data_IF_013833403019
#
_entry.id   IF_013833403019
#
_cell.length_a   1.000
_cell.length_b   1.000
_cell.length_c   1.000
_cell.angle_alpha   90.00
_cell.angle_beta   90.00
_cell.angle_gamma   90.00
#
_symmetry.space_group_name_H-M   'P 1'
#
loop_
_entity.id
_entity.type
_entity.pdbx_description
1 polymer ?
#
# COMPACT_ATOMS: atom_id res chain seq x y z
N UNK A 1 -33.08 -23.15 -6.96
CA UNK A 1 -31.53 -23.11 -6.02
C UNK A 1 -32.02 -21.12 -5.47
N UNK A 2 -31.76 -21.48 -3.78
CA UNK A 2 -31.96 -20.24 -2.92
C UNK A 2 -30.34 -19.03 -3.63
N UNK A 3 -30.92 -17.72 -4.39
CA UNK A 3 -30.04 -16.14 -4.52
C UNK A 3 -28.89 -16.73 -3.40
N UNK A 4 -27.81 -16.27 -3.56
CA UNK A 4 -26.65 -16.53 -2.50
C UNK A 4 -25.84 -15.05 -2.62
N UNK A 5 -25.59 -14.13 -1.70
CA UNK A 5 -25.06 -13.16 -1.57
C UNK A 5 -23.62 -13.33 -0.69
N UNK A 6 -22.52 -12.97 -1.46
CA UNK A 6 -21.12 -12.82 -0.60
C UNK A 6 -20.90 -11.88 -0.41
N UNK A 7 -20.43 -11.52 1.15
CA UNK A 7 -20.25 -10.11 1.84
C UNK A 7 -18.87 -9.85 1.97
N UNK A 8 -17.91 -9.21 1.86
CA UNK A 8 -16.96 -8.76 2.62
C UNK A 8 -17.32 -8.19 3.65
N UNK A 9 -16.75 -8.92 4.92
CA UNK A 9 -17.38 -8.72 5.84
C UNK A 9 -15.90 -8.98 6.87
N UNK A 10 -15.85 -7.40 7.69
CA UNK A 10 -14.85 -7.01 8.68
C UNK A 10 -15.16 -6.94 10.08
N UNK A 11 -16.44 -7.65 10.22
CA UNK A 11 -16.79 -7.56 11.47
C UNK A 11 -17.13 -6.16 12.36
N UNK A 12 -17.09 -5.58 11.90
CA UNK A 12 -17.62 -3.93 12.38
C UNK A 12 -19.29 -3.94 12.24
N UNK A 13 -19.75 -2.54 12.69
CA UNK A 13 -21.20 -2.21 12.87
C UNK A 13 -21.88 -2.28 11.06
N UNK A 14 -20.91 -1.81 10.45
CA UNK A 14 -21.40 -1.78 9.48
C UNK A 14 -21.62 -2.92 8.42
N UNK A 15 -21.02 -3.71 8.12
CA UNK A 15 -21.02 -5.21 7.92
C UNK A 15 -21.93 -5.99 8.47
N UNK A 16 -21.89 -5.82 10.13
CA UNK A 16 -22.72 -6.66 10.63
C UNK A 16 -24.20 -6.51 10.35
N UNK A 17 -24.67 -5.33 10.45
CA UNK A 17 -25.71 -4.87 10.25
C UNK A 17 -26.48 -5.48 8.22
N UNK A 18 -24.90 -5.15 7.48
CA UNK A 18 -25.34 -5.55 6.07
C UNK A 18 -26.09 -7.17 6.08
N UNK A 19 -25.69 -7.80 6.67
CA UNK A 19 -26.19 -9.29 6.44
C UNK A 19 -27.64 -9.07 6.62
N UNK A 20 -28.25 -8.90 7.49
CA UNK A 20 -29.94 -9.58 7.51
C UNK A 20 -30.42 -8.45 6.66
N UNK A 21 -29.86 -6.81 6.41
CA UNK A 21 -30.41 -6.09 5.35
C UNK A 21 -30.28 -6.77 3.97
N UNK A 22 -29.11 -7.30 3.54
CA UNK A 22 -28.96 -8.29 2.47
C UNK A 22 -30.29 -8.70 2.26
N UNK A 23 -30.05 -9.94 3.32
CA UNK A 23 -31.31 -11.01 3.16
C UNK A 23 -32.63 -10.16 2.76
N UNK A 24 -33.08 -9.37 3.98
CA UNK A 24 -34.26 -8.81 3.62
C UNK A 24 -34.71 -8.07 2.44
N UNK A 25 -33.47 -7.67 1.91
CA UNK A 25 -33.86 -6.46 0.21
C UNK A 25 -34.06 -7.08 -0.84
N UNK A 26 -33.02 -8.80 -0.67
CA UNK A 26 -32.77 -9.50 -2.31
C UNK A 26 -33.73 -10.72 -1.94
N UNK A 27 -33.73 -11.25 -0.78
CA UNK A 27 -34.41 -12.59 -0.30
C UNK A 27 -33.34 -13.86 -0.95
N UNK A 28 -32.20 -13.51 -0.53
CA UNK A 28 -30.60 -14.52 -0.61
C UNK A 28 -30.60 -15.07 0.68
N UNK A 29 -29.56 -16.06 0.43
CA UNK A 29 -29.03 -16.24 1.79
C UNK A 29 -27.15 -15.49 1.85
N UNK A 30 -26.88 -14.90 2.65
CA UNK A 30 -25.91 -14.26 3.21
C UNK A 30 -25.05 -15.50 3.74
N UNK A 31 -23.71 -14.90 3.13
CA UNK A 31 -22.16 -15.65 3.08
C UNK A 31 -21.52 -14.53 3.79
N UNK A 32 -20.69 -14.43 4.94
CA UNK A 32 -19.89 -13.39 5.35
C UNK A 32 -18.11 -14.08 4.52
N UNK A 33 -17.57 -13.56 4.61
CA UNK A 33 -16.44 -13.79 4.42
C UNK A 33 -15.12 -12.66 4.29
N UNK A 34 -14.83 -12.98 5.93
CA UNK A 34 -13.91 -11.88 6.09
C UNK A 34 -12.30 -12.43 5.71
N UNK A 35 -11.18 -12.02 5.58
CA UNK A 35 -9.76 -11.95 5.01
C UNK A 35 -9.08 -11.29 6.24
N UNK A 36 -8.03 -12.20 6.64
CA UNK A 36 -7.17 -11.65 7.48
C UNK A 36 -5.92 -11.55 6.49
N UNK A 37 -5.77 -9.72 6.44
CA UNK A 37 -4.59 -9.26 5.93
C UNK A 37 -3.45 -9.19 6.88
N UNK A 38 -3.64 -9.64 7.94
CA UNK A 38 -2.68 -8.99 9.15
C UNK A 38 -3.01 -7.58 9.81
N UNK A 39 -4.33 -7.52 10.03
CA UNK A 39 -4.78 -6.09 10.59
C UNK A 39 -4.57 -6.58 11.81
N UNK A 40 -4.70 -7.47 12.84
CA UNK A 40 -4.36 -7.68 14.28
C UNK A 40 -5.61 -7.40 14.57
N UNK A 41 -6.36 -6.88 15.99
CA UNK A 41 -7.14 -6.55 16.70
C UNK A 41 -8.12 -7.77 17.12
N UNK A 42 -9.13 -8.54 16.72
CA UNK A 42 -10.14 -8.91 17.50
C UNK A 42 -10.08 -10.51 17.03
N UNK A 43 -10.27 -11.52 17.70
CA UNK A 43 -10.08 -13.15 17.61
C UNK A 43 -11.06 -12.98 16.17
N UNK A 44 -10.39 -13.73 15.28
CA UNK A 44 -10.77 -14.34 14.10
C UNK A 44 -12.29 -14.98 14.06
N UNK A 45 -12.30 -15.70 14.94
CA UNK A 45 -13.24 -16.71 15.45
C UNK A 45 -14.77 -15.91 16.01
N UNK A 46 -14.32 -14.58 17.07
CA UNK A 46 -14.99 -13.93 17.43
C UNK A 46 -16.05 -13.09 16.37
N UNK A 47 -15.57 -12.81 15.56
CA UNK A 47 -15.81 -12.19 14.26
C UNK A 47 -16.24 -13.30 12.92
N UNK A 48 -16.16 -14.24 13.08
CA UNK A 48 -16.69 -15.36 12.41
C UNK A 48 -18.31 -15.79 12.70
N UNK A 49 -18.19 -16.05 14.65
CA UNK A 49 -19.13 -16.23 15.04
C UNK A 49 -20.11 -15.22 14.88
N UNK A 50 -19.42 -13.87 15.51
CA UNK A 50 -21.01 -12.79 15.06
C UNK A 50 -21.50 -12.39 14.00
N UNK A 51 -20.45 -12.85 12.78
CA UNK A 51 -21.34 -13.14 11.21
C UNK A 51 -22.71 -13.91 11.41
N UNK A 52 -22.31 -15.23 12.04
CA UNK A 52 -23.06 -16.40 12.14
C UNK A 52 -24.46 -15.63 13.01
N UNK A 53 -24.49 -14.84 13.87
CA UNK A 53 -25.67 -14.07 14.84
C UNK A 53 -26.42 -13.20 14.13
N UNK A 54 -25.50 -12.58 13.12
CA UNK A 54 -26.20 -11.89 12.53
C UNK A 54 -27.28 -11.94 11.81
N UNK A 55 -27.15 -13.69 11.40
CA UNK A 55 -28.00 -14.24 10.50
C UNK A 55 -27.18 -14.67 9.15
N UNK A 56 -26.18 -14.73 8.80
CA UNK A 56 -25.26 -15.23 7.99
C UNK A 56 -25.31 -16.58 7.80
N UNK A 57 -25.35 -17.28 6.75
CA UNK A 57 -25.78 -18.95 6.46
C UNK A 57 -24.54 -19.03 6.59
N UNK A 58 -23.36 -18.54 6.32
CA UNK A 58 -22.20 -19.29 6.47
C UNK A 58 -21.16 -18.07 6.77
N UNK A 59 -19.73 -18.02 7.17
CA UNK A 59 -18.91 -17.34 7.69
C UNK A 59 -17.59 -17.97 7.29
N UNK A 60 -17.07 -17.77 6.55
CA UNK A 60 -15.88 -17.48 6.18
C UNK A 60 -14.75 -16.67 6.84
N UNK A 61 -13.74 -17.24 7.28
CA UNK A 61 -12.48 -16.58 7.79
C UNK A 61 -10.72 -17.06 7.02
N UNK A 62 -10.72 -16.48 6.61
CA UNK A 62 -9.33 -16.74 5.44
C UNK A 62 -7.68 -16.26 5.76
N UNK A 63 -7.14 -17.13 6.21
CA UNK A 63 -5.84 -16.32 6.55
C UNK A 63 -5.00 -16.11 5.26
N UNK A 64 -4.85 -14.84 5.10
CA UNK A 64 -4.30 -14.00 3.69
C UNK A 64 -3.13 -13.53 3.71
N UNK A 65 -2.24 -13.27 4.77
CA UNK A 65 -1.02 -12.54 5.52
C UNK A 65 0.03 -12.72 4.88
N UNK A 66 0.67 -13.96 4.59
CA UNK A 66 1.47 -14.41 3.47
C UNK A 66 1.36 -14.22 1.85
N UNK A 67 0.29 -14.29 1.93
CA UNK A 67 -0.40 -14.28 0.61
C UNK A 67 -0.18 -12.16 0.57
N UNK A 68 -0.82 -12.21 1.21
CA UNK A 68 -0.45 -10.67 1.30
C UNK A 68 0.74 -9.90 0.88
N UNK A 69 1.57 -10.24 1.91
CA UNK A 69 3.12 -10.05 1.61
C UNK A 69 3.43 -10.60 1.03
N UNK A 70 3.72 -11.53 0.08
CA UNK A 70 4.31 -12.08 -1.23
C UNK A 70 4.01 -11.78 -2.43
N UNK A 71 2.37 -11.12 -2.41
CA UNK A 71 1.69 -11.07 -3.64
C UNK A 71 1.41 -9.78 -3.90
N UNK A 72 1.71 -8.70 -2.71
CA UNK A 72 0.97 -7.71 -2.77
C UNK A 72 1.64 -6.36 -2.41
N UNK A 73 2.40 -6.89 -1.08
CA UNK A 73 3.34 -5.76 -0.74
C UNK A 73 5.18 -6.03 -1.08
N UNK A 74 5.25 -6.98 -1.63
CA UNK A 74 6.39 -6.94 -2.42
C UNK A 74 6.54 -6.73 -3.75
N UNK A 75 5.65 -6.89 -4.12
CA UNK A 75 5.73 -6.37 -5.58
C UNK A 75 5.35 -4.64 -5.60
N UNK A 76 4.73 -4.28 -4.64
CA UNK A 76 4.76 -2.69 -4.53
C UNK A 76 6.01 -2.23 -3.53
N UNK A 77 6.65 -2.87 -3.13
CA UNK A 77 8.10 -2.53 -2.75
C UNK A 77 9.28 -3.11 -3.85
N UNK A 78 9.32 -3.47 -4.35
CA UNK A 78 10.17 -3.77 -5.86
C UNK A 78 9.49 -2.39 -6.90
N UNK A 79 8.23 -1.92 -6.99
CA UNK A 79 8.06 -0.95 -7.35
C UNK A 79 8.28 0.52 -7.00
N UNK A 80 8.71 0.00 -5.80
CA UNK A 80 9.25 1.67 -5.17
C UNK A 80 8.01 2.47 -4.75
N UNK A 81 6.79 1.79 -4.53
CA UNK A 81 5.01 2.72 -5.16
C UNK A 81 5.16 3.34 -4.00
N UNK A 82 4.95 4.64 -4.32
CA UNK A 82 4.09 5.64 -3.61
C UNK A 82 3.54 6.72 -4.25
N UNK A 83 2.13 6.55 -3.60
CA UNK A 83 0.97 7.18 -4.63
C UNK A 83 1.47 8.76 -4.05
N UNK A 84 1.18 9.83 -4.87
CA UNK A 84 1.73 11.13 -4.92
C UNK A 84 3.31 11.59 -4.13
N UNK A 85 4.25 10.38 -4.08
CA UNK A 85 5.60 10.48 -3.65
C UNK A 85 5.75 10.31 -2.25
N UNK A 86 4.47 9.56 -1.18
CA UNK A 86 4.56 9.45 -0.16
C UNK A 86 4.26 8.35 0.45
N UNK A 87 2.68 8.20 -0.10
CA UNK A 87 1.65 7.23 0.23
C UNK A 87 2.00 5.74 -0.31
N UNK A 88 2.58 4.75 0.83
CA UNK A 88 2.94 3.53 0.24
C UNK A 88 1.57 2.90 0.08
N UNK A 89 0.97 3.12 -0.41
CA UNK A 89 -0.57 1.86 -1.22
C UNK A 89 -1.54 1.93 0.41
N UNK A 90 -1.24 1.74 1.75
CA UNK A 90 -1.63 0.78 2.67
C UNK A 90 -3.30 0.01 2.20
N UNK A 91 -4.25 0.85 2.10
CA UNK A 91 -5.48 0.38 2.01
C UNK A 91 -5.69 -0.23 0.43
N UNK A 92 -5.27 0.64 -0.65
CA UNK A 92 -5.38 -0.02 -1.68
C UNK A 92 -4.64 -1.69 -2.11
N UNK A 93 -3.59 -1.83 -1.91
CA UNK A 93 -2.86 -3.16 -2.04
C UNK A 93 -3.92 -4.36 -1.44
N UNK A 94 -4.80 -4.09 -0.19
CA UNK A 94 -5.21 -5.09 0.03
C UNK A 94 -6.82 -5.29 -0.27
N UNK A 95 -7.40 -4.30 -0.96
CA UNK A 95 -8.81 -4.14 -2.05
C UNK A 95 -8.28 -5.78 -3.06
N UNK A 96 -7.38 -5.40 -3.70
CA UNK A 96 -7.54 -6.65 -4.95
C UNK A 96 -7.07 -8.10 -4.14
N UNK A 97 -6.87 -8.20 -3.07
CA UNK A 97 -6.84 -9.49 -2.60
C UNK A 97 -8.00 -9.88 -2.39
N UNK A 98 -8.83 -9.27 -1.19
CA UNK A 98 -9.86 -9.45 -0.67
C UNK A 98 -11.15 -9.64 -1.90
N UNK A 99 -10.31 -8.87 -2.59
CA UNK A 99 -11.65 -9.22 -4.59
C UNK A 99 -11.42 -11.15 -4.81
N UNK A 100 -10.02 -11.23 -5.09
CA UNK A 100 -9.72 -12.77 -5.58
C UNK A 100 -10.03 -13.75 -4.18
N UNK A 101 -10.96 -13.53 -2.98
CA UNK A 101 -10.90 -14.20 -2.10
C UNK A 101 -12.66 -14.50 -1.99
N UNK A 102 -13.48 -12.88 -2.54
CA UNK A 102 -15.00 -13.00 -2.84
C UNK A 102 -15.15 -13.69 -3.80
N UNK A 103 -14.42 -13.38 -5.19
CA UNK A 103 -14.49 -14.36 -6.13
C UNK A 103 -14.59 -15.69 -5.96
N UNK A 104 -13.80 -16.25 -5.33
CA UNK A 104 -13.50 -17.38 -5.19
C UNK A 104 -14.31 -18.29 -4.46
N UNK A 105 -14.90 -17.37 -3.29
CA UNK A 105 -15.80 -17.66 -2.35
C UNK A 105 -17.50 -17.83 -2.68
N UNK A 106 -17.53 -16.84 -3.95
CA UNK A 106 -18.97 -16.73 -4.84
C UNK A 106 -18.57 -17.86 -5.66
N UNK A 107 -17.82 -18.17 -6.15
CA UNK A 107 -17.91 -19.67 -7.22
C UNK A 107 -17.99 -20.79 -6.25
N UNK A 108 -17.50 -21.17 -5.25
CA UNK A 108 -17.56 -21.93 -4.32
C UNK A 108 -18.82 -22.58 -3.62
N UNK A 109 -19.26 -21.18 -3.30
CA UNK A 109 -20.73 -20.90 -2.80
C UNK A 109 -22.51 -20.95 -3.83
N UNK A 110 -21.91 -21.11 -4.60
CA UNK A 110 -22.63 -20.74 -6.54
C UNK A 110 -23.41 -18.86 -5.95
N UNK A 111 -22.68 -18.58 -5.32
CA UNK A 111 -22.94 -16.87 -5.19
C UNK A 111 -23.04 -16.26 -6.50
N UNK A 112 -24.46 -15.41 -6.43
CA UNK A 112 -24.25 -14.92 -7.73
C UNK A 112 -24.65 -12.81 -7.88
N UNK A 113 -24.47 -12.69 -6.29
CA UNK A 113 -24.04 -11.42 -6.13
C UNK A 113 -22.84 -11.05 -4.95
N UNK A 114 -22.29 -10.10 -5.05
CA UNK A 114 -20.95 -9.61 -4.10
C UNK A 114 -21.51 -8.25 -3.59
N UNK A 115 -21.35 -8.24 -2.27
CA UNK A 115 -21.57 -6.79 -1.74
C UNK A 115 -20.67 -6.46 -0.62
N UNK A 116 -20.49 -5.26 -0.84
CA UNK A 116 -19.22 -4.80 0.12
C UNK A 116 -19.66 -3.49 0.90
N UNK A 117 -19.63 -3.19 2.12
CA UNK A 117 -19.75 -2.00 3.24
C UNK A 117 -19.04 -0.54 2.89
N UNK A 118 -18.50 -0.42 1.57
CA UNK A 118 -17.89 1.05 1.18
C UNK A 118 -18.87 2.04 0.80
N UNK A 119 -18.38 3.74 1.09
CA UNK A 119 -19.77 4.39 1.24
C UNK A 119 -19.28 5.03 -0.66
N UNK A 120 -19.80 5.62 -1.48
CA UNK A 120 -19.72 6.41 -2.59
C UNK A 120 -18.69 7.68 -2.36
N UNK A 121 -18.09 8.28 -1.15
CA UNK A 121 -16.98 8.59 -1.21
C UNK A 121 -15.98 8.41 -1.07
N UNK A 122 -15.69 6.88 -0.71
CA UNK A 122 -14.02 6.23 -1.04
C UNK A 122 -13.58 5.68 -2.08
N UNK A 123 -12.48 5.90 -2.05
CA UNK A 123 -11.53 4.99 -3.63
C UNK A 123 -12.00 3.63 -3.46
N UNK A 124 -12.38 2.77 -2.06
CA UNK A 124 -12.42 1.83 -1.69
C UNK A 124 -13.45 0.63 -2.54
N UNK A 125 -14.92 1.72 -2.86
CA UNK A 125 -15.38 1.18 -3.90
C UNK A 125 -14.94 0.84 -5.19
N UNK A 126 -14.44 1.71 -5.55
CA UNK A 126 -13.72 1.29 -7.17
C UNK A 126 -12.68 0.55 -6.99
N UNK A 127 -11.81 -0.04 -6.06
CA UNK A 127 -11.38 -0.64 -6.05
C UNK A 127 -11.59 -1.83 -5.87
N UNK A 128 -12.81 -2.49 -5.35
CA UNK A 128 -13.60 -3.29 -5.17
C UNK A 128 -14.83 -3.71 -6.26
N UNK A 129 -15.61 -2.75 -6.94
CA UNK A 129 -16.24 -2.87 -8.23
C UNK A 129 -15.10 -3.15 -9.12
N UNK A 130 -14.23 -2.14 -9.77
CA UNK A 130 -13.27 -2.24 -10.79
C UNK A 130 -12.43 -3.78 -10.42
N UNK A 131 -12.08 -4.28 -9.48
CA UNK A 131 -11.55 -5.35 -9.13
C UNK A 131 -12.50 -6.61 -10.01
N UNK A 132 -13.92 -6.75 -9.26
CA UNK A 132 -14.83 -7.57 -9.62
C UNK A 132 -15.20 -7.68 -11.20
N UNK A 133 -15.09 -6.80 -11.62
CA UNK A 133 -15.80 -6.87 -12.94
C UNK A 133 -14.71 -7.31 -13.88
N UNK A 134 -13.22 -6.94 -13.50
CA UNK A 134 -12.37 -7.65 -14.13
C UNK A 134 -12.19 -9.06 -13.80
N UNK A 135 -12.05 -9.75 -12.71
CA UNK A 135 -12.18 -11.40 -12.23
C UNK A 135 -13.41 -12.00 -12.50
N UNK A 136 -14.95 -11.16 -12.88
CA UNK A 136 -15.95 -11.98 -12.20
C UNK A 136 -17.12 -11.08 -12.48
N UNK A 137 -16.98 -10.51 -13.95
CA UNK A 137 -17.91 -9.75 -14.98
C UNK A 137 -19.45 -9.99 -14.77
N UNK A 138 -19.78 -11.33 -14.47
CA UNK A 138 -21.10 -12.09 -14.22
C UNK A 138 -21.77 -11.90 -12.78
N UNK A 139 -21.05 -11.54 -12.39
CA UNK A 139 -21.22 -11.34 -10.41
C UNK A 139 -22.10 -9.92 -10.71
N UNK A 140 -23.62 -9.96 -9.93
CA UNK A 140 -23.97 -8.25 -9.59
C UNK A 140 -23.54 -8.33 -8.20
N UNK A 141 -23.22 -6.80 -8.23
CA UNK A 141 -22.50 -5.69 -6.52
C UNK A 141 -23.58 -5.06 -6.19
N UNK A 142 -23.61 -5.45 -5.24
CA UNK A 142 -24.60 -4.73 -4.07
C UNK A 142 -23.63 -3.83 -2.63
N UNK A 143 -23.80 -2.69 -3.17
CA UNK A 143 -23.23 -1.66 -1.81
C UNK A 143 -24.23 -0.58 -1.03
N UNK A 144 -24.46 -1.34 0.07
CA UNK A 144 -25.17 -1.10 0.72
C UNK A 144 -25.28 0.50 1.30
N UNK A 145 -24.49 1.02 1.63
CA UNK A 145 -23.74 2.02 2.31
C UNK A 145 -23.69 3.29 1.51
N UNK A 146 -23.55 2.52 0.01
CA UNK A 146 -24.12 3.84 -1.18
C UNK A 146 -25.30 3.42 -1.95
N UNK A 147 -25.98 2.67 -2.05
CA UNK A 147 -27.02 2.14 -2.69
C UNK A 147 -28.19 3.24 -2.34
N UNK A 148 -28.41 2.59 -0.96
CA UNK A 148 -29.55 2.59 -0.32
C UNK A 148 -29.46 3.85 0.62
N UNK A 149 -28.29 4.95 0.61
CA UNK A 149 -28.26 5.64 1.56
C UNK A 149 -27.84 5.40 3.16
N UNK A 150 -27.56 4.17 3.16
CA UNK A 150 -26.90 4.04 4.56
C UNK A 150 -26.10 4.63 5.67
N UNK A 151 -26.73 5.26 6.67
CA UNK A 151 -25.81 6.06 7.39
C UNK A 151 -25.75 5.45 8.68
N UNK A 152 -24.90 5.72 9.75
CA UNK A 152 -24.37 4.79 10.99
C UNK A 152 -25.47 5.33 11.99
N UNK A 153 -26.22 6.29 11.48
CA UNK A 153 -27.42 6.28 12.85
C UNK A 153 -28.78 5.44 12.37
N UNK A 154 -28.72 5.03 10.88
CA UNK A 154 -29.52 3.94 10.69
C UNK A 154 -29.02 2.79 10.77
N UNK A 155 -27.89 2.62 10.63
CA UNK A 155 -27.31 1.01 10.70
C UNK A 155 -27.73 0.81 12.45
N UNK A 156 -27.11 1.57 12.95
CA UNK A 156 -27.52 1.54 14.84
C UNK A 156 -28.68 0.78 14.86
N UNK A 157 -29.59 1.98 14.27
CA UNK A 157 -31.64 2.19 14.94
C UNK A 157 -31.85 0.71 14.70
N UNK A 158 -31.45 0.36 13.14
CA UNK A 158 -31.58 -1.00 12.49
C UNK A 158 -30.82 -2.29 13.32
N UNK A 159 -29.73 -2.20 13.87
CA UNK A 159 -28.96 -3.16 14.73
C UNK A 159 -30.10 -3.47 16.11
N UNK A 160 -30.41 -2.38 16.61
CA UNK A 160 -31.50 -2.30 17.92
C UNK A 160 -33.19 -2.78 17.72
N UNK A 161 -33.19 -2.40 16.45
CA UNK A 161 -34.31 -2.93 16.17
C UNK A 161 -34.82 -4.80 15.59
N UNK A 162 -33.55 -5.04 15.36
CA UNK A 162 -33.57 -6.33 14.88
C UNK A 162 -32.65 -6.99 16.02
N UNK A 163 -32.19 -6.65 17.22
CA UNK A 163 -31.59 -7.00 18.39
C UNK A 163 -29.93 -7.56 18.13
N UNK A 164 -29.61 -7.36 17.24
CA UNK A 164 -28.05 -7.58 16.65
C UNK A 164 -27.32 -7.81 17.79
N UNK A 165 -26.49 -8.58 18.12
CA UNK A 165 -25.20 -8.92 18.92
C UNK A 165 -23.92 -7.79 18.99
N UNK A 166 -24.45 -6.91 18.30
CA UNK A 166 -23.48 -5.77 18.03
C UNK A 166 -23.26 -4.44 19.11
N UNK A 167 -21.80 -4.27 19.53
CA UNK A 167 -21.43 -3.51 20.51
C UNK A 167 -22.06 -1.89 19.62
N UNK A 168 -22.45 -1.22 19.87
CA UNK A 168 -23.03 -0.21 18.91
C UNK A 168 -22.32 1.05 19.70
N UNK A 169 -21.49 0.71 21.63
CA UNK A 169 -21.38 2.28 22.32
C UNK A 169 -19.71 2.61 21.91
N UNK A 170 -19.23 1.49 21.32
CA UNK A 170 -17.88 2.14 20.87
C UNK A 170 -17.54 2.91 19.74
N UNK A 171 -17.61 4.32 20.33
CA UNK A 171 -17.65 5.55 19.37
C UNK A 171 -16.09 5.59 19.13
N UNK A 172 -15.37 5.22 18.42
CA UNK A 172 -14.83 6.03 17.82
C UNK A 172 -14.47 7.23 17.00
N UNK A 173 -14.48 8.37 17.05
CA UNK A 173 -14.40 9.62 15.69
C UNK A 173 -13.71 9.21 14.91
N UNK A 174 -13.21 8.23 14.61
CA UNK A 174 -11.89 8.25 13.30
C UNK A 174 -12.80 6.76 12.84
N UNK A 175 -12.36 6.73 11.76
CA UNK A 175 -12.48 6.14 10.20
C UNK A 175 -11.06 5.42 10.67
N UNK A 176 -10.53 4.16 10.87
CA UNK A 176 -9.55 3.65 10.67
C UNK A 176 -9.13 1.76 9.69
N UNK A 177 -8.63 2.26 8.72
CA UNK A 177 -8.21 0.79 8.32
C UNK A 177 -6.37 0.09 8.66
N UNK A 178 -6.55 -0.90 8.59
CA UNK A 178 -5.41 -1.45 8.78
C UNK A 178 -5.09 -2.89 8.35
N UNK A 179 -3.69 -3.28 8.36
CA UNK A 179 -3.10 -4.36 7.63
C UNK A 179 -1.60 -4.35 8.16
N UNK A 180 -1.14 -5.72 7.39
CA UNK A 180 0.27 -5.99 7.86
C UNK A 180 0.70 -4.86 6.74
N UNK A 181 0.60 -4.08 6.28
CA UNK A 181 1.50 -3.15 5.71
C UNK A 181 1.15 -1.58 6.00
N UNK A 182 0.48 -1.45 6.56
CA UNK A 182 -0.04 -0.08 7.36
C UNK A 182 -1.17 -0.27 8.02
N UNK A 183 -1.56 1.71 8.45
CA UNK A 183 -2.57 1.51 9.35
C UNK A 183 -2.83 2.94 8.22
N UNK A 184 -4.10 3.27 8.45
CA UNK A 184 -4.91 5.00 8.37
C UNK A 184 -5.61 5.23 8.89
N UNK A 185 -5.82 6.32 9.44
CA UNK A 185 -6.76 7.22 9.84
C UNK A 185 -7.09 8.63 9.62
N UNK A 186 -8.62 8.51 9.04
CA UNK A 186 -8.96 9.75 8.87
C UNK A 186 -10.67 10.20 9.63
N UNK A 187 -11.03 11.13 9.27
CA UNK A 187 -12.46 11.60 9.52
C UNK A 187 -12.24 12.29 11.41
N UNK A 188 -13.22 12.61 12.03
CA UNK A 188 -13.35 13.30 13.07
C UNK A 188 -12.60 14.59 13.07
N UNK A 189 -11.98 14.81 13.90
CA UNK A 189 -10.99 16.26 14.25
C UNK A 189 -10.50 16.72 12.82
N UNK A 190 -9.99 15.03 12.02
CA UNK A 190 -8.97 15.44 11.10
C UNK A 190 -9.46 15.87 9.85
N UNK A 191 -10.74 16.08 10.04
CA UNK A 191 -11.31 16.69 8.56
C UNK A 191 -11.36 18.39 8.61
N UNK A 192 -10.73 19.24 9.44
CA UNK A 192 -10.27 20.12 9.57
C UNK A 192 -8.47 20.26 9.57
N UNK A 193 -7.99 20.43 8.45
CA UNK A 193 -6.99 20.54 8.00
C UNK A 193 -5.54 21.35 8.56
N UNK A 194 -6.24 21.71 9.52
CA UNK A 194 -5.65 23.26 10.59
C UNK A 194 -4.83 22.73 11.73
N UNK A 195 -5.71 21.10 11.88
CA UNK A 195 -5.36 20.28 13.69
C UNK A 195 -4.57 19.35 13.07
N UNK A 196 -3.48 19.60 13.95
CA UNK A 196 -2.21 18.49 13.79
C UNK A 196 -2.59 17.47 14.18
N UNK A 197 -2.15 16.07 13.74
CA UNK A 197 -2.69 14.58 14.58
C UNK A 197 -1.72 14.87 15.90
N UNK A 198 -3.47 13.96 17.17
CA UNK A 198 -2.39 14.35 18.42
C UNK A 198 -1.84 12.73 18.09
N UNK A 199 -1.14 12.40 19.17
CA UNK A 199 0.07 11.15 19.83
C UNK A 199 -1.42 10.00 19.69
N UNK A 200 -2.65 10.07 20.35
CA UNK A 200 -3.32 8.97 20.59
C UNK A 200 -4.04 8.58 19.27
N UNK A 201 -3.73 8.94 18.08
CA UNK A 201 -4.14 8.45 17.00
C UNK A 201 -3.46 7.27 16.75
N UNK A 202 -1.76 7.67 16.88
CA UNK A 202 -0.95 6.31 16.63
C UNK A 202 -0.94 5.47 17.88
N UNK A 203 -0.73 4.09 16.15
CA UNK A 203 -1.04 2.60 17.29
C UNK A 203 0.38 1.96 16.75
N UNK A 204 1.12 1.93 15.58
CA UNK A 204 1.94 0.81 14.82
C UNK A 204 3.57 1.89 15.11
N UNK A 205 3.69 3.19 15.53
CA UNK A 205 4.41 4.47 15.67
C UNK A 205 4.64 5.04 17.22
N UNK A 206 5.41 4.29 17.82
CA UNK A 206 6.22 5.17 19.22
C UNK A 206 6.47 7.01 18.77
N UNK A 207 6.08 7.72 19.75
CA UNK A 207 6.42 9.20 19.25
C UNK A 207 7.74 9.53 19.11
N UNK A 208 8.34 9.92 18.13
CA UNK A 208 9.88 10.15 17.64
C UNK A 208 9.97 11.26 18.25
N UNK A 209 9.41 12.27 19.04
CA UNK A 209 10.16 13.15 19.98
C UNK A 209 10.50 12.54 21.11
N UNK A 210 10.17 11.32 21.84
CA UNK A 210 10.70 11.23 22.92
C UNK A 210 12.31 10.51 22.75
N UNK A 211 13.21 10.71 23.78
CA UNK A 211 14.58 10.25 23.49
C UNK A 211 14.59 8.91 23.73
N UNK A 212 15.56 8.10 22.93
CA UNK A 212 15.66 6.25 22.63
C UNK A 212 17.29 6.13 21.72
N UNK A 213 17.37 5.40 22.40
CA UNK A 213 19.27 4.58 21.79
C UNK A 213 18.06 4.25 20.19
N UNK A 214 19.17 4.73 19.00
CA UNK A 214 19.42 4.37 17.75
C UNK A 214 19.43 2.75 17.20
N UNK A 215 18.55 2.34 16.67
CA UNK A 215 18.37 1.23 16.34
C UNK A 215 18.91 0.62 14.70
N UNK A 216 19.91 0.10 14.62
CA UNK A 216 21.04 -0.54 13.53
C UNK A 216 20.35 -2.04 13.02
N UNK A 217 19.71 -1.64 11.87
CA UNK A 217 19.34 -3.10 10.96
C UNK A 217 20.20 -2.81 10.00
N UNK A 218 20.47 -4.04 9.77
CA UNK A 218 20.82 -4.69 8.09
C UNK A 218 20.03 -5.49 7.17
N UNK A 219 19.57 -5.12 6.37
CA UNK A 219 18.54 -5.73 5.35
C UNK A 219 19.08 -6.27 4.06
N UNK A 220 19.05 -8.01 4.10
CA UNK A 220 19.19 -8.48 2.80
C UNK A 220 18.64 -8.87 1.70
N UNK A 221 18.87 -8.03 0.88
CA UNK A 221 17.92 -8.85 -0.65
C UNK A 221 18.46 -9.66 -1.43
N UNK A 222 17.66 -10.24 -1.92
CA UNK A 222 17.98 -11.29 -3.33
C UNK A 222 16.85 -11.12 -4.62
N UNK A 223 17.56 -10.29 -5.58
CA UNK A 223 16.65 -10.13 -6.73
C UNK A 223 15.14 -8.86 -6.58
N UNK A 224 15.82 -8.05 -5.56
CA UNK A 224 14.67 -7.01 -4.87
C UNK A 224 13.71 -7.70 -3.93
N UNK A 225 14.32 -9.07 -3.42
CA UNK A 225 13.30 -9.63 -2.36
C UNK A 225 14.07 -9.46 -0.81
N UNK A 226 13.70 -9.22 -0.03
CA UNK A 226 13.89 -8.98 1.75
C UNK A 226 14.19 -10.56 2.02
N UNK A 227 15.43 -10.94 2.18
CA UNK A 227 15.88 -12.22 2.68
C UNK A 227 16.03 -12.71 3.96
N UNK A 228 16.85 -11.89 4.51
CA UNK A 228 17.00 -11.66 5.92
C UNK A 228 17.20 -10.26 6.44
N UNK A 229 16.93 -10.48 7.76
CA UNK A 229 17.42 -9.11 8.95
C UNK A 229 18.47 -9.55 9.72
N UNK A 230 18.93 -8.89 9.96
CA UNK A 230 20.64 -8.96 10.58
C UNK A 230 21.36 -10.10 9.96
N UNK A 231 21.22 -10.97 9.19
CA UNK A 231 21.85 -12.31 8.66
C UNK A 231 20.71 -13.44 9.11
N UNK A 232 19.64 -13.35 10.16
CA UNK A 232 18.69 -13.93 10.19
C UNK A 232 17.41 -14.36 8.72
N UNK A 233 17.48 -15.15 8.34
CA UNK A 233 16.48 -15.51 7.07
C UNK A 233 15.38 -15.40 7.33
N UNK A 234 14.12 -14.58 6.46
CA UNK A 234 12.78 -13.89 6.75
C UNK A 234 12.25 -14.58 5.27
N UNK A 235 11.02 -14.96 5.50
CA UNK A 235 10.06 -14.82 4.68
C UNK A 235 9.92 -12.88 4.02
N UNK A 236 9.28 -12.60 3.31
CA UNK A 236 8.73 -11.31 3.27
C UNK A 236 7.19 -10.84 4.46
N UNK A 237 7.00 -12.13 4.49
CA UNK A 237 5.91 -11.88 6.09
C UNK A 237 6.71 -11.32 7.35
N UNK A 238 7.23 -12.17 7.34
CA UNK A 238 8.18 -11.89 8.88
C UNK A 238 9.20 -10.62 8.63
N UNK A 239 10.06 -9.98 7.49
CA UNK A 239 10.51 -9.05 6.84
C UNK A 239 9.64 -8.04 7.26
N UNK A 240 8.90 -7.32 6.78
CA UNK A 240 7.23 -6.64 7.22
C UNK A 240 7.19 -6.63 8.72
N UNK A 241 6.83 -7.81 9.65
CA UNK A 241 6.83 -7.65 10.95
C UNK A 241 7.64 -7.11 11.87
N UNK A 242 8.51 -7.31 11.61
CA UNK A 242 10.31 -7.09 11.91
C UNK A 242 10.24 -5.55 11.80
N UNK A 243 10.32 -4.91 10.60
CA UNK A 243 10.08 -3.84 10.47
C UNK A 243 9.73 -2.86 10.89
N UNK A 244 8.17 -3.20 10.61
CA UNK A 244 7.27 -2.52 11.45
C UNK A 244 7.49 -2.77 12.99
N UNK A 245 7.81 -3.22 13.58
CA UNK A 245 8.44 -3.29 15.33
C UNK A 245 9.47 -2.47 15.64
N UNK A 246 10.38 -2.73 14.91
CA UNK A 246 11.46 -2.07 14.69
C UNK A 246 11.20 -0.36 14.96
N UNK A 247 11.00 -0.47 13.10
CA UNK A 247 10.71 0.97 12.56
C UNK A 247 9.61 2.11 13.08
N UNK A 248 8.27 0.81 13.50
CA UNK A 248 7.49 1.64 14.64
C UNK A 248 8.25 2.16 16.19
N UNK A 249 8.69 1.49 16.57
CA UNK A 249 9.43 1.69 17.91
C UNK A 249 10.08 2.78 17.94
N UNK A 250 10.54 3.34 16.15
CA UNK A 250 11.56 4.52 16.63
C UNK A 250 10.86 5.66 15.92
N UNK A 251 9.25 5.46 15.76
CA UNK A 251 8.73 6.16 14.80
C UNK A 251 8.37 6.27 13.70
N UNK A 252 9.21 5.96 12.93
CA UNK A 252 9.43 5.44 11.61
C UNK A 252 7.89 5.29 10.89
N UNK A 253 7.66 6.16 9.85
CA UNK A 253 6.75 5.81 8.57
C UNK A 253 4.85 6.48 9.60
N UNK A 254 5.07 7.46 9.86
CA UNK A 254 4.57 8.44 10.41
C UNK A 254 3.88 9.77 8.92
N UNK A 255 2.88 9.82 7.95
CA UNK A 255 2.65 10.49 7.06
C UNK A 255 1.23 11.09 7.65
N UNK A 256 1.61 12.70 7.24
CA UNK A 256 -0.03 13.59 7.23
C UNK A 256 -0.09 14.30 5.74
N UNK A 257 -1.14 13.47 5.07
CA UNK A 257 -1.06 14.12 3.58
C UNK A 257 -2.90 14.33 3.41
N UNK A 258 -2.95 15.04 2.45
CA UNK A 258 -3.82 15.64 1.66
C UNK A 258 -3.85 14.72 0.12
N UNK A 259 -4.54 13.84 -0.09
CA UNK A 259 -4.88 12.98 -1.12
C UNK A 259 -5.74 13.50 -2.49
N UNK A 260 -5.89 13.20 -3.78
CA UNK A 260 -6.69 13.21 -4.76
C UNK A 260 -7.80 12.09 -4.63
N UNK A 261 -8.74 11.79 -4.35
CA UNK A 261 -9.75 11.09 -4.48
C UNK A 261 -9.90 10.64 -5.89
N UNK A 262 -10.10 9.29 -6.38
CA UNK A 262 -10.52 9.08 -7.74
C UNK A 262 -12.15 9.95 -8.06
N UNK A 263 -12.91 10.36 -6.80
CA UNK A 263 -14.24 10.81 -7.10
C UNK A 263 -14.13 12.23 -7.23
N UNK A 264 -12.59 12.73 -7.59
CA UNK A 264 -12.40 13.94 -7.59
C UNK A 264 -12.59 15.18 -7.02
N UNK A 265 -12.40 14.77 -5.12
CA UNK A 265 -12.18 15.64 -4.20
C UNK A 265 -10.90 14.92 -3.52
N UNK A 266 -10.40 16.26 -2.35
CA UNK A 266 -9.09 16.42 -1.50
C UNK A 266 -9.81 15.44 -0.44
N UNK A 267 -9.23 14.57 0.59
CA UNK A 267 -9.13 13.84 1.66
C UNK A 267 -7.98 14.32 2.20
N UNK A 268 -7.96 14.46 3.75
CA UNK A 268 -6.63 14.17 4.37
C UNK A 268 -6.57 12.57 5.02
N UNK A 269 -5.48 12.06 5.04
CA UNK A 269 -5.31 10.68 5.91
C UNK A 269 -4.22 10.65 6.72
N UNK A 270 -4.27 10.10 7.46
CA UNK A 270 -2.94 10.01 8.61
C UNK A 270 -2.38 8.56 8.34
N UNK A 271 -1.03 8.29 8.15
CA UNK A 271 -1.02 7.30 8.12
C UNK A 271 -0.03 6.67 9.13
N UNK A 272 0.50 5.28 9.21
CA UNK A 272 1.47 4.95 9.70
C UNK A 272 2.15 3.53 8.77
N UNK A 273 3.05 3.67 8.57
CA UNK A 273 3.42 2.43 7.22
C UNK A 273 4.93 2.24 7.66
N UNK A 274 5.57 2.01 9.21
CA UNK A 274 7.12 1.99 9.64
C UNK A 274 7.67 0.85 8.94
N UNK A 275 7.72 -0.66 8.40
CA UNK A 275 7.74 -1.58 8.10
C UNK A 275 8.29 -0.83 6.29
N UNK A 276 6.72 -0.83 5.80
CA UNK A 276 6.99 -0.09 4.41
C UNK A 276 7.59 0.88 3.82
N UNK A 277 8.12 1.74 4.86
CA UNK A 277 8.64 2.92 4.57
C UNK A 277 10.26 2.89 4.88
N UNK A 278 10.71 1.69 5.72
CA UNK A 278 12.22 1.05 5.94
C UNK A 278 12.21 0.85 4.33
N UNK A 279 11.47 -0.58 4.46
CA UNK A 279 11.69 -1.64 3.19
C UNK A 279 11.76 -0.75 2.00
N UNK A 280 10.73 0.20 1.47
CA UNK A 280 11.13 0.93 0.17
C UNK A 280 12.31 1.67 0.11
N UNK A 281 12.71 2.20 1.04
CA UNK A 281 14.22 3.12 1.32
C UNK A 281 15.42 2.53 1.25
N UNK A 282 15.41 1.26 2.05
CA UNK A 282 16.34 0.50 1.66
C UNK A 282 16.63 -0.14 0.00
N UNK A 283 15.50 -0.34 -0.37
CA UNK A 283 15.33 -0.89 -1.62
C UNK A 283 15.74 -0.09 -3.06
N UNK A 284 15.52 0.84 -2.60
CA UNK A 284 15.90 1.93 -3.45
C UNK A 284 17.44 2.31 -3.69
N UNK A 285 17.65 2.64 -2.76
CA UNK A 285 19.32 2.87 -2.12
C UNK A 285 20.30 1.39 -2.88
N UNK A 286 19.42 0.46 -2.95
CA UNK A 286 20.37 -0.79 -3.55
C UNK A 286 20.03 -0.32 -4.73
N UNK A 287 18.47 -0.42 -5.04
CA UNK A 287 18.66 -0.09 -7.03
C UNK A 287 19.57 0.49 -7.50
N UNK A 288 20.26 1.95 -6.31
CA UNK A 288 20.94 3.33 -6.73
C UNK A 288 22.30 2.76 -6.86
N UNK A 289 22.86 1.21 -6.76
CA UNK A 289 24.21 0.76 -6.78
C UNK A 289 24.37 -0.22 -7.86
N UNK A 290 22.90 -1.05 -8.19
CA UNK A 290 23.23 -1.72 -9.29
C UNK A 290 22.25 -1.78 -10.47
N UNK A 291 21.01 -1.10 -9.97
CA UNK A 291 20.71 -0.86 -11.65
C UNK A 291 21.39 0.31 -12.66
N UNK A 292 21.70 0.38 -14.09
CA UNK A 292 22.18 0.95 -14.77
C UNK A 292 21.70 2.18 -14.98
N UNK A 293 21.61 3.16 -15.39
CA UNK A 293 21.64 4.76 -14.92
C UNK A 293 20.15 5.09 -16.08
N UNK A 294 20.13 4.42 -17.44
CA UNK A 294 19.47 4.42 -17.96
C UNK A 294 18.25 4.06 -17.72
N UNK A 295 18.15 2.75 -17.57
CA UNK A 295 17.18 2.28 -16.49
C UNK A 295 16.70 2.25 -15.66
N UNK A 296 17.34 2.75 -14.78
CA UNK A 296 17.20 3.67 -13.21
C UNK A 296 16.11 4.92 -13.54
N UNK A 297 16.53 5.17 -14.36
CA UNK A 297 15.59 6.79 -14.89
C UNK A 297 14.07 6.37 -15.85
N UNK A 298 14.14 5.73 -16.37
CA UNK A 298 12.94 4.93 -16.93
C UNK A 298 12.39 4.34 -16.14
N UNK A 299 12.47 3.69 -15.02
CA UNK A 299 11.72 2.86 -14.18
C UNK A 299 11.11 3.79 -12.65
N UNK A 300 11.83 4.98 -12.66
CA UNK A 300 11.11 5.86 -11.98
C UNK A 300 9.43 6.35 -12.52
N UNK A 301 9.49 6.59 -13.94
CA UNK A 301 8.35 6.61 -14.68
C UNK A 301 7.27 5.50 -14.31
N UNK A 302 7.83 4.36 -14.22
CA UNK A 302 7.25 2.79 -14.28
C UNK A 302 6.90 2.87 -13.14
N UNK A 303 7.61 3.20 -11.73
CA UNK A 303 7.43 3.15 -10.79
C UNK A 303 5.85 3.65 -9.82
N UNK A 304 6.11 4.96 -10.57
CA UNK A 304 4.83 5.66 -10.46
C UNK A 304 3.71 5.34 -10.84
N UNK A 305 3.66 5.03 -12.58
CA UNK A 305 2.63 4.60 -12.78
C UNK A 305 2.00 3.33 -12.25
N UNK A 306 2.61 2.59 -11.17
CA UNK A 306 2.35 1.51 -11.00
C UNK A 306 1.90 1.83 -9.88
N UNK A 307 2.33 2.64 -8.93
CA UNK A 307 1.49 3.39 -7.78
C UNK A 307 -0.04 3.61 -8.10
N UNK A 308 0.24 4.59 -9.30
CA UNK A 308 -1.19 5.46 -9.97
C UNK A 308 -2.02 4.48 -10.26
N UNK A 309 -1.83 2.80 -10.63
CA UNK A 309 -2.66 1.71 -11.24
C UNK A 309 -3.38 1.03 -9.69
N UNK A 310 -2.50 1.08 -9.07
CA UNK A 310 -3.10 0.23 -7.82
C UNK A 310 -4.06 1.04 -6.94
N UNK A 311 -3.80 2.53 -7.08
CA UNK A 311 -4.57 3.42 -6.46
C UNK A 311 -5.52 3.56 -6.66
N UNK A 312 -5.98 3.69 -7.82
CA UNK A 312 -6.95 3.73 -9.05
C UNK A 312 -8.08 2.80 -8.65
N UNK A 313 -7.97 1.58 -8.04
CA UNK A 313 -8.35 0.30 -8.29
C UNK A 313 -7.89 -0.96 -9.60
N UNK A 314 -6.73 -0.33 -10.11
CA UNK A 314 -6.85 -1.57 -11.86
C UNK A 314 -5.71 -2.48 -12.06
N UNK A 315 -5.63 -2.88 -10.16
CA UNK A 315 -4.57 -3.81 -9.85
C UNK A 315 -4.75 -5.08 -10.92
N UNK A 316 -5.68 -5.33 -11.47
CA UNK A 316 -5.74 -6.32 -12.80
C UNK A 316 -5.68 -6.32 -14.02
N UNK A 317 -5.22 -4.65 -14.36
CA UNK A 317 -5.46 -4.60 -15.67
C UNK A 317 -4.71 -4.73 -16.61
N UNK A 318 -3.86 -4.82 -17.55
CA UNK A 318 -3.05 -5.45 -18.82
C UNK A 318 -2.47 -4.22 -18.58
N UNK A 319 -2.44 -2.59 -18.06
CA UNK A 319 -1.43 -2.26 -18.05
C UNK A 319 -0.47 -2.57 -16.94
N UNK A 320 -1.04 -3.18 -15.53
CA UNK A 320 -0.39 -2.95 -14.39
C UNK A 320 0.63 -4.51 -14.77
N UNK A 321 -0.27 -5.73 -15.03
CA UNK A 321 0.64 -6.97 -15.72
C UNK A 321 2.09 -6.47 -16.53
N UNK A 322 1.89 -5.81 -17.56
CA UNK A 322 3.27 -5.47 -18.62
C UNK A 322 4.31 -4.52 -17.62
N UNK A 323 3.79 -3.66 -16.59
CA UNK A 323 4.61 -3.18 -15.84
C UNK A 323 5.14 -3.85 -14.42
N UNK A 324 4.55 -4.97 -14.19
CA UNK A 324 5.29 -5.88 -13.58
C UNK A 324 6.07 -6.68 -14.02
N UNK A 325 5.67 -7.28 -15.32
CA UNK A 325 7.46 -8.07 -15.92
C UNK A 325 8.55 -6.56 -16.41
N UNK A 326 8.12 -5.80 -16.47
CA UNK A 326 9.18 -4.39 -16.73
C UNK A 326 9.84 -4.43 -15.55
N UNK A 327 9.25 -4.48 -14.30
CA UNK A 327 9.89 -4.42 -13.04
C UNK A 327 10.65 -5.90 -12.37
N UNK A 328 9.76 -7.33 -13.08
CA UNK A 328 10.78 -8.23 -12.32
C UNK A 328 11.96 -8.46 -13.11
N UNK A 329 11.71 -7.65 -14.46
CA UNK A 329 13.11 -8.02 -15.12
C UNK A 329 14.51 -6.69 -15.05
N UNK A 330 14.15 -5.62 -14.10
CA UNK A 330 14.82 -5.02 -13.56
C UNK A 330 15.57 -5.14 -12.46
N UNK A 331 14.69 -5.72 -11.85
CA UNK A 331 15.41 -6.54 -10.46
C UNK A 331 15.95 -7.56 -10.41
N UNK A 332 16.47 -7.96 -11.40
CA UNK A 332 17.46 -9.47 -11.44
C UNK A 332 18.79 -9.51 -11.12
N UNK A 333 18.91 -8.13 -10.45
CA UNK A 333 20.47 -7.55 -9.89
C UNK A 333 20.50 -7.17 -9.00
N UNK A 334 19.30 -6.75 -8.44
CA UNK A 334 19.08 -6.08 -7.24
C UNK A 334 19.30 -6.56 -6.05
N UNK A 335 20.65 -7.47 -5.73
CA UNK A 335 20.66 -8.08 -4.71
C UNK A 335 21.89 -7.88 -3.46
N UNK A 336 22.08 -7.92 -2.52
CA UNK A 336 22.96 -7.13 -1.79
C UNK A 336 22.27 -6.73 -0.44
N UNK A 337 23.03 -6.08 0.81
CA UNK A 337 22.97 -4.98 1.63
C UNK A 337 22.55 -4.17 1.61
N UNK A 338 21.73 -3.36 2.69
CA UNK A 338 21.91 -2.51 3.22
C UNK A 338 21.57 -2.60 4.72
N UNK A 339 22.31 -1.64 5.28
CA UNK A 339 22.61 -1.09 6.67
C UNK A 339 22.12 0.36 6.72
N UNK A 340 21.03 0.51 7.95
CA UNK A 340 19.92 1.49 7.97
C UNK A 340 20.13 1.68 9.64
N UNK A 341 20.15 2.70 10.08
CA UNK A 341 19.96 3.44 11.13
C UNK A 341 18.24 4.16 11.59
N UNK A 342 17.60 3.32 12.72
CA UNK A 342 16.06 3.69 12.80
C UNK A 342 16.35 4.58 13.67
N UNK A 343 15.63 5.87 13.97
CA UNK A 343 15.84 6.79 14.76
C UNK A 343 14.78 8.35 14.84
N UNK A 344 14.87 8.64 15.87
CA UNK A 344 13.59 10.06 15.56
C UNK A 344 12.93 10.07 14.58
N UNK A 345 12.08 8.79 14.17
CA UNK A 345 11.03 8.97 13.22
C UNK A 345 11.76 8.91 11.97
N UNK A 346 12.80 8.83 11.46
CA UNK A 346 13.35 8.47 10.44
C UNK A 346 14.59 6.82 10.02
N UNK A 347 14.46 6.66 8.76
CA UNK A 347 15.13 5.32 8.09
C UNK A 347 16.18 5.93 7.43
N UNK A 348 17.49 6.19 8.05
CA UNK A 348 18.60 6.51 7.14
C UNK A 348 19.55 5.32 6.86
N UNK A 349 20.06 5.23 5.66
CA UNK A 349 21.08 4.31 4.90
C UNK A 349 21.96 5.05 5.19
N UNK A 350 23.28 3.89 6.14
CA UNK A 350 24.10 4.08 6.43
C UNK A 350 25.33 3.58 5.77
N UNK A 351 24.99 2.48 4.91
CA UNK A 351 25.72 1.61 4.44
C UNK A 351 25.25 0.60 3.04
N UNK A 352 25.75 0.24 1.66
CA UNK A 352 25.45 -0.88 1.08
C UNK A 352 26.40 -1.15 0.45
N UNK A 353 26.46 -2.75 0.10
CA UNK A 353 26.89 -3.70 -0.51
C UNK A 353 26.40 -4.61 -1.27
N UNK A 354 26.64 -4.89 -2.60
CA UNK A 354 26.25 -5.50 -3.19
C UNK A 354 27.52 -6.37 -4.42
N UNK A 355 27.58 -7.71 -4.63
CA UNK A 355 28.63 -8.20 -5.40
C UNK A 355 28.11 -7.65 -7.25
N UNK A 356 26.61 -7.42 -7.79
CA UNK A 356 26.09 -6.63 -8.51
C UNK A 356 26.49 -5.30 -8.50
N UNK A 357 26.88 -4.49 -7.73
CA UNK A 357 27.50 -3.47 -7.92
C UNK A 357 28.05 -2.79 -8.97
N UNK A 358 27.50 -1.74 -9.47
CA UNK A 358 27.83 -0.57 -10.72
C UNK A 358 28.84 0.34 -10.39
N UNK A 359 29.12 0.89 -8.79
CA UNK A 359 30.13 1.44 -7.96
C UNK A 359 31.29 1.11 -7.71
N UNK A 360 32.44 1.61 -8.85
CA UNK A 360 33.94 1.30 -8.78
C UNK A 360 34.72 2.65 -8.27
N UNK A 361 34.84 1.84 -7.45
CA UNK A 361 35.95 3.01 -5.80
C UNK A 361 36.99 3.65 -6.90
N UNK A 362 37.78 2.87 -7.81
CA UNK A 362 38.89 3.36 -8.47
C UNK A 362 38.53 4.31 -9.55
N UNK A 363 37.41 4.41 -10.02
CA UNK A 363 36.69 5.13 -11.14
C UNK A 363 35.85 6.42 -10.25
N UNK A 364 35.82 6.18 -9.21
CA UNK A 364 34.19 7.52 -8.36
C UNK A 364 35.79 8.04 -7.29
N UNK A 365 36.90 7.32 -7.06
CA UNK A 365 37.72 8.78 -6.17
C UNK A 365 38.47 9.45 -6.49
N UNK A 366 38.66 10.20 -5.96
CA UNK A 366 39.63 11.72 -6.29
C UNK A 366 40.89 11.71 -5.74
N UNK A 367 41.16 10.49 -4.72
CA UNK A 367 42.66 10.20 -4.21
C UNK A 367 43.52 9.20 -5.28
N UNK A 368 44.32 9.24 -4.09
CA UNK A 368 45.62 8.11 -4.93
C UNK A 368 44.83 6.95 -5.28
N UNK A 369 45.09 6.36 -6.70
CA UNK A 369 44.55 5.51 -7.71
C UNK A 369 43.00 5.51 -8.05
N UNK A 370 43.03 7.11 -8.49
CA UNK A 370 42.18 7.30 -9.75
C UNK A 370 42.30 6.58 -10.41
N UNK A 371 41.34 5.92 -11.23
CA UNK A 371 41.92 5.16 -12.46
C UNK A 371 40.96 5.52 -13.76
N UNK A 372 40.01 6.84 -13.56
CA UNK A 372 39.31 7.49 -14.61
C UNK A 372 40.43 8.68 -15.49
N UNK A 373 40.49 8.46 -16.51
CA UNK A 373 40.86 9.07 -17.73
C UNK A 373 40.38 10.46 -17.77
N UNK A 374 40.19 11.16 -17.12
CA UNK A 374 40.15 12.56 -17.16
C UNK A 374 40.14 13.74 -18.53
N UNK A 375 40.54 13.16 -19.14
CA UNK A 375 41.27 13.88 -20.52
C UNK A 375 40.22 13.72 -21.47
N UNK A 376 39.15 12.40 -21.26
CA UNK A 376 38.06 12.24 -22.40
C UNK A 376 36.83 12.88 -22.33
N UNK A 377 36.75 13.54 -20.77
CA UNK A 377 35.80 14.60 -20.65
C UNK A 377 35.80 15.61 -21.06
N UNK A 378 37.08 16.35 -21.70
CA UNK A 378 37.21 17.22 -22.60
C UNK A 378 36.30 17.22 -23.76
N UNK A 379 36.24 16.19 -24.50
CA UNK A 379 35.64 15.81 -25.77
C UNK A 379 34.25 15.69 -25.91
N UNK A 380 33.80 14.71 -24.32
CA UNK A 380 32.65 14.69 -24.08
C UNK A 380 31.72 16.21 -23.86
N UNK A 381 32.40 16.70 -23.60
CA UNK A 381 31.12 17.80 -22.46
C UNK A 381 31.18 19.15 -23.87
N UNK A 382 32.34 18.88 -25.10
CA UNK A 382 31.71 19.82 -26.09
C UNK A 382 30.86 19.08 -27.28
N UNK A 383 31.00 17.96 -27.14
CA UNK A 383 29.99 17.08 -28.34
C UNK A 383 28.60 17.89 -27.31
N UNK A 384 28.31 17.20 -25.51
CA UNK A 384 27.04 16.79 -25.24
C UNK A 384 26.65 18.48 -24.69
N UNK A 385 27.11 19.78 -24.95
CA UNK A 385 27.21 20.89 -25.01
C UNK A 385 26.62 21.24 -26.31
N UNK A 386 26.73 20.49 -27.65
CA UNK A 386 26.96 21.36 -28.59
C UNK A 386 25.13 21.94 -28.93
N UNK A 387 24.29 20.89 -28.99
CA UNK A 387 22.50 21.63 -29.06
C UNK A 387 22.18 22.63 -28.45
N UNK A 388 23.02 22.81 -27.48
CA UNK A 388 22.63 23.83 -26.50
C UNK A 388 23.22 25.29 -26.66
N UNK A 389 24.59 24.69 -27.50
CA UNK A 389 25.40 26.03 -28.08
C UNK A 389 24.61 26.30 -29.39
N UNK A 390 24.34 25.27 -30.41
CA UNK A 390 23.64 25.72 -31.72
C UNK A 390 22.85 26.41 -31.14
N UNK A 391 21.64 26.06 -30.45
CA UNK A 391 20.42 26.78 -29.91
C UNK A 391 20.43 28.68 -29.85
N UNK A 392 21.71 28.82 -28.79
CA UNK A 392 22.33 30.02 -28.18
C UNK A 392 22.32 30.65 -29.54
N UNK A 393 23.06 30.42 -30.54
CA UNK A 393 23.95 31.48 -31.53
C UNK A 393 22.72 31.38 -32.99
N UNK A 394 21.59 30.16 -32.85
CA UNK A 394 20.24 30.74 -33.42
C UNK A 394 19.72 32.05 -32.28
N UNK A 395 19.44 32.00 -31.51
CA UNK A 395 18.61 33.14 -30.71
C UNK A 395 19.43 34.32 -30.70
N UNK A 396 20.83 34.53 -30.73
CA UNK A 396 21.45 35.71 -30.86
C UNK A 396 21.22 36.28 -32.71
N UNK A 397 21.41 35.53 -33.55
CA UNK A 397 21.16 36.04 -34.76
C UNK A 397 19.67 36.30 -35.15
N UNK A 398 18.37 35.58 -34.70
CA UNK A 398 17.38 36.31 -34.58
C UNK A 398 17.37 37.77 -33.64
N UNK A 399 18.00 38.12 -32.58
CA UNK A 399 17.81 39.66 -31.95
C UNK A 399 17.31 39.18 -30.66
N UNK A 400 17.75 38.11 -29.96
CA UNK A 400 17.04 37.36 -28.89
C UNK A 400 18.03 38.05 -27.53
N UNK A 401 17.88 39.09 -27.10
CA UNK A 401 18.75 38.84 -25.83
C UNK A 401 18.75 38.19 -24.92
N UNK A 402 19.89 37.45 -24.86
CA UNK A 402 20.58 36.27 -23.60
C UNK A 402 19.71 36.96 -21.78
N UNK A 403 18.88 36.91 -21.56
CA UNK A 403 18.37 36.64 -20.21
C UNK A 403 19.03 36.00 -19.13
#
# INVERSE_FOLDING_TARGET
MTERVVLAYSGGLDTSVAIPYLAEQTGAEVIAVAVDVGQGGEDLNAIRQRALDCGAVEAEVIDARDEFAAEYCLPAMRANALYMDRYPLVSALSRPLIVKHLVTAARKHGGTIVSHGCTGKGNDQVRFEVGLAALAPDLKIIAPARDFAWTRDKAIAFAEEKGLPIDVSAKSPYSIDQNLWGRAVETGFLEDIWNGPIEDLYAYTADPAQERDADEVVITFDAGVPVAIDGETVTPYQAILELNRRAGAQGVGRLDMVEDRLVGIKSREVYEAPGAIALITAHQELEAVTVERDLARFKRGVDQRWGELVYDGLWFSPLKKALDAFIDDAQQQVSGEVRMTLHGGRATVTGRRSEASLYDFGMATYDTGDTFDQSLAKGFVQLWGLPSKMAAARDARLGGTQS
#
